data_IF_977364925015
#
_entry.id   IF_977364925015
#
_cell.length_a   1.000
_cell.length_b   1.000
_cell.length_c   1.000
_cell.angle_alpha   90.00
_cell.angle_beta   90.00
_cell.angle_gamma   90.00
#
_symmetry.space_group_name_H-M   'P 1'
#
loop_
_entity.id
_entity.type
_entity.pdbx_description
1 polymer ?
#
# COMPACT_ATOMS: atom_id res chain seq x y z
N UNK A 1 3.47 7.10 18.17
CA UNK A 1 4.50 7.53 16.85
C UNK A 1 3.27 7.77 16.12
N UNK A 2 3.76 9.17 15.09
CA UNK A 2 2.86 9.68 14.30
C UNK A 2 3.52 10.09 12.91
N UNK A 3 3.03 9.56 12.04
CA UNK A 3 3.56 10.01 10.57
C UNK A 3 2.71 10.36 10.00
N UNK A 4 2.66 12.12 9.70
CA UNK A 4 1.83 12.25 8.21
C UNK A 4 2.49 12.16 6.51
N UNK A 5 2.05 11.82 5.71
CA UNK A 5 2.25 12.17 4.86
C UNK A 5 1.33 13.65 3.74
N UNK A 6 2.36 14.61 3.56
CA UNK A 6 1.90 15.78 2.84
C UNK A 6 0.79 15.21 1.39
N UNK A 7 0.19 15.31 0.68
CA UNK A 7 -0.35 15.48 -0.74
C UNK A 7 0.99 16.22 -1.94
N UNK A 8 1.11 14.97 -2.85
CA UNK A 8 2.46 15.02 -3.56
C UNK A 8 3.72 14.41 -2.93
N UNK A 9 4.22 14.32 -1.78
CA UNK A 9 5.06 13.84 -0.92
C UNK A 9 5.28 12.22 -1.58
N UNK A 10 6.76 12.05 -1.50
CA UNK A 10 7.44 10.81 -1.98
C UNK A 10 8.52 10.81 -1.07
N UNK A 11 8.17 9.37 0.03
CA UNK A 11 8.41 9.18 1.32
C UNK A 11 9.38 7.80 1.26
N UNK A 12 10.08 7.73 1.34
CA UNK A 12 11.14 6.27 1.69
C UNK A 12 11.01 5.84 3.04
N UNK A 13 10.41 4.78 3.46
CA UNK A 13 10.63 3.67 4.55
C UNK A 13 11.75 3.21 5.00
N UNK A 14 12.52 3.11 5.46
CA UNK A 14 14.47 2.60 5.82
C UNK A 14 14.38 2.54 7.10
N UNK A 15 15.32 1.05 7.20
CA UNK A 15 15.14 0.00 8.58
C UNK A 15 15.66 -0.84 8.30
N UNK A 16 16.55 -2.04 9.41
CA UNK A 16 17.07 -2.80 8.86
C UNK A 16 15.69 -4.42 9.05
N UNK A 17 15.96 -5.47 8.25
CA UNK A 17 14.96 -6.01 7.99
C UNK A 17 14.08 -6.91 9.38
N UNK A 18 13.60 -7.19 10.00
CA UNK A 18 12.80 -7.32 11.08
C UNK A 18 12.19 -6.11 11.68
N UNK A 19 12.78 -4.84 11.29
CA UNK A 19 11.97 -3.45 11.58
C UNK A 19 10.39 -2.86 11.66
N UNK A 20 9.94 -4.01 11.22
CA UNK A 20 8.37 -3.92 10.43
C UNK A 20 7.40 -3.01 9.46
N UNK A 21 8.78 -2.78 8.23
CA UNK A 21 8.86 -2.15 7.23
C UNK A 21 7.31 -2.61 6.82
N UNK A 22 7.06 -3.67 6.04
CA UNK A 22 6.19 -4.98 5.56
C UNK A 22 4.77 -4.61 6.14
N UNK A 23 5.06 -5.11 7.65
CA UNK A 23 4.10 -4.84 8.65
C UNK A 23 3.50 -3.52 8.72
N UNK A 24 3.80 -2.35 8.50
CA UNK A 24 3.97 -0.84 8.07
C UNK A 24 2.80 -0.96 6.86
N UNK A 25 3.79 -1.52 5.87
CA UNK A 25 2.46 -1.09 4.57
C UNK A 25 1.12 -1.87 4.45
N UNK A 26 1.33 -3.30 5.30
CA UNK A 26 -0.18 -3.84 5.40
C UNK A 26 -0.88 -2.80 6.33
N UNK A 27 -0.74 -2.80 7.28
CA UNK A 27 -1.38 -1.92 7.86
C UNK A 27 -1.75 -0.74 7.48
N UNK A 28 -1.39 0.08 6.44
CA UNK A 28 -1.99 1.16 5.23
C UNK A 28 -2.93 0.60 4.41
N UNK A 29 -2.03 -0.81 4.00
CA UNK A 29 -2.86 -1.66 2.90
C UNK A 29 -4.25 -1.58 3.51
N UNK A 30 -4.57 -2.07 4.88
CA UNK A 30 -5.85 -2.67 5.41
C UNK A 30 -5.95 -4.11 5.71
N UNK A 31 -4.38 -4.71 4.98
CA UNK A 31 -4.28 -6.33 5.70
C UNK A 31 -4.07 -6.50 6.82
N UNK A 32 -4.27 -5.97 7.65
CA UNK A 32 -4.07 -5.68 9.18
C UNK A 32 -4.26 -4.95 9.92
N UNK A 33 -4.84 -5.11 10.91
CA UNK A 33 -5.44 -3.84 11.67
C UNK A 33 -4.49 -3.69 12.45
N UNK A 34 -4.60 -2.16 13.15
CA UNK A 34 -3.94 -1.62 14.18
C UNK A 34 -4.25 -1.91 15.19
N UNK A 35 -3.12 -2.69 16.15
CA UNK A 35 -3.47 -2.84 17.80
C UNK A 35 -3.90 -1.40 18.49
N UNK A 36 -3.29 -0.34 18.57
CA UNK A 36 -3.78 0.82 18.87
C UNK A 36 -3.53 2.32 17.56
N UNK A 37 -3.97 3.08 17.93
CA UNK A 37 -4.25 4.09 16.93
C UNK A 37 -5.19 4.04 15.51
N UNK A 38 -4.82 5.05 14.85
CA UNK A 38 -5.82 5.13 13.98
C UNK A 38 -4.82 5.39 12.38
N UNK A 39 -5.43 5.08 11.32
CA UNK A 39 -4.91 4.82 10.13
C UNK A 39 -5.72 5.82 9.58
N UNK A 40 -5.76 7.23 8.94
CA UNK A 40 -6.28 7.94 8.19
C UNK A 40 -6.21 8.47 6.66
N UNK A 41 -7.27 8.25 6.19
CA UNK A 41 -7.07 8.52 4.14
C UNK A 41 -8.07 9.79 3.69
N UNK A 42 -7.56 10.83 3.09
CA UNK A 42 -8.77 11.65 3.16
C UNK A 42 -9.19 11.05 2.00
N UNK A 43 -10.74 11.61 2.38
CA UNK A 43 -11.62 10.69 1.66
C UNK A 43 -12.00 10.47 0.09
N UNK A 44 -11.64 11.68 -0.70
CA UNK A 44 -11.16 11.39 -2.22
C UNK A 44 -9.96 10.87 -2.66
N UNK A 45 -9.66 10.17 -1.32
CA UNK A 45 -8.01 8.89 -2.20
C UNK A 45 -8.72 7.70 -2.14
N UNK A 46 -7.27 7.36 -3.41
CA UNK A 46 -7.33 5.76 -3.04
C UNK A 46 -6.28 5.34 -2.72
N UNK A 47 -5.91 3.94 -2.23
CA UNK A 47 -4.65 3.55 -2.25
C UNK A 47 -4.73 2.74 -3.08
N UNK A 48 -2.98 2.63 -3.40
CA UNK A 48 -2.66 1.60 -4.31
C UNK A 48 -1.96 0.67 -3.96
N UNK A 49 -1.51 -0.71 -3.65
CA UNK A 49 -0.52 -1.52 -3.01
C UNK A 49 0.15 -2.23 -4.33
N UNK A 50 1.47 -1.99 -3.92
CA UNK A 50 2.25 -2.84 -5.22
C UNK A 50 2.63 -4.01 -3.97
N UNK A 51 2.70 -5.33 -4.07
CA UNK A 51 3.56 -6.31 -3.24
C UNK A 51 4.89 -6.21 -3.19
N UNK A 52 5.62 -6.63 -2.41
CA UNK A 52 7.18 -7.04 -2.91
C UNK A 52 7.40 -8.30 -3.76
N UNK A 53 6.19 -9.19 -3.49
CA UNK A 53 6.48 -10.33 -4.20
C UNK A 53 5.93 -10.50 -5.26
N UNK A 54 6.77 -11.48 -6.22
CA UNK A 54 6.73 -11.61 -7.65
C UNK A 54 4.90 -11.52 -8.10
N UNK A 55 4.25 -11.06 -8.41
CA UNK A 55 2.84 -11.88 -9.30
C UNK A 55 3.21 -12.32 -10.40
N UNK A 56 2.42 -13.36 -10.39
CA UNK A 56 2.67 -14.03 -11.61
C UNK A 56 1.83 -12.95 -13.02
N UNK A 57 2.17 -13.32 -14.14
CA UNK A 57 1.41 -12.30 -14.81
C UNK A 57 0.85 -13.71 -15.87
N UNK A 58 -0.35 -13.79 -15.47
CA UNK A 58 -1.30 -14.62 -16.64
C UNK A 58 -1.36 -14.28 -17.78
N UNK A 59 -2.42 -14.66 -18.78
CA UNK A 59 -2.32 -14.63 -20.11
C UNK A 59 -3.52 -13.44 -20.09
N UNK A 60 -3.51 -12.46 -20.46
CA UNK A 60 -4.39 -11.50 -20.94
C UNK A 60 -3.94 -9.81 -20.70
N UNK A 61 -4.30 -8.72 -20.76
CA UNK A 61 -4.04 -7.45 -20.71
C UNK A 61 -3.43 -6.84 -19.27
N UNK A 62 -1.67 -6.69 -19.40
CA UNK A 62 -0.89 -6.19 -18.41
C UNK A 62 -1.93 -5.06 -17.28
N UNK A 63 -2.62 -4.16 -17.57
CA UNK A 63 -3.29 -3.12 -17.23
C UNK A 63 -4.38 -3.93 -16.75
N UNK A 64 -5.31 -4.95 -16.97
CA UNK A 64 -6.11 -5.65 -16.15
C UNK A 64 -5.81 -6.28 -15.04
N UNK A 65 -4.61 -6.99 -15.00
CA UNK A 65 -3.96 -7.55 -13.88
C UNK A 65 -3.19 -6.22 -12.59
N UNK A 66 -3.01 -5.28 -13.58
CA UNK A 66 -2.24 -4.20 -12.24
C UNK A 66 -3.58 -3.32 -11.88
N UNK A 67 -4.69 -3.45 -12.21
CA UNK A 67 -6.21 -3.04 -11.72
C UNK A 67 -6.61 -3.50 -11.00
N UNK A 68 -6.56 -5.34 -10.64
CA UNK A 68 -7.11 -6.03 -10.16
C UNK A 68 -6.34 -6.38 -8.86
N UNK A 69 -5.09 -6.12 -8.85
CA UNK A 69 -3.99 -6.75 -8.24
C UNK A 69 -2.94 -5.44 -7.20
N UNK A 70 -2.79 -4.35 -7.55
CA UNK A 70 -2.48 -3.25 -7.13
C UNK A 70 -3.97 -1.78 -6.98
N UNK A 71 -4.33 -2.47 -7.34
CA UNK A 71 -5.59 -0.76 -6.89
C UNK A 71 -6.00 0.29 -7.94
N UNK A 72 -5.21 -0.32 -8.99
CA UNK A 72 -4.87 0.95 -10.05
C UNK A 72 -6.07 1.64 -10.51
N UNK A 73 -7.27 0.93 -10.33
CA UNK A 73 -8.37 1.36 -11.06
C UNK A 73 -9.94 0.79 -10.57
N UNK A 74 -10.14 1.11 -9.76
CA UNK A 74 -12.03 1.43 -9.59
C UNK A 74 -12.45 2.81 -10.10
N UNK A 75 -12.15 3.25 -11.40
CA UNK A 75 -13.00 4.11 -12.31
C UNK A 75 -14.79 4.36 -12.16
#
# INVERSE_FOLDING_TARGET
MTLAVPPGARVGVVGDNGAGKTTLFRLLAGEVSPDEGEISLPSRWRLGYLPQDLVEVGDGPLLQLLKDKAGITRV
#
